data_IF_782709520237
#
_entry.id   IF_782709520237
#
_cell.length_a   1.000
_cell.length_b   1.000
_cell.length_c   1.000
_cell.angle_alpha   90.00
_cell.angle_beta   90.00
_cell.angle_gamma   90.00
#
_symmetry.space_group_name_H-M   'P 1'
#
loop_
_entity.id
_entity.type
_entity.pdbx_description
1 polymer ?
#
# COMPACT_ATOMS: atom_id res chain seq x y z
N UNK A 1 -0.06 19.00 -4.91
CA UNK A 1 -1.14 18.19 -4.37
C UNK A 1 -2.39 18.88 -3.38
N UNK A 2 -1.40 19.74 -2.72
CA UNK A 2 -2.38 20.75 -1.63
C UNK A 2 -2.52 22.17 -2.22
N UNK A 3 -3.64 21.79 -3.13
CA UNK A 3 -3.99 23.76 -3.05
C UNK A 3 -3.69 24.21 -2.36
N UNK A 4 -3.09 25.62 -2.57
CA UNK A 4 -2.38 26.29 -1.50
C UNK A 4 -3.61 26.86 -0.66
N UNK A 5 -3.55 26.03 0.29
CA UNK A 5 -4.57 26.99 1.49
C UNK A 5 -3.82 28.58 1.68
N UNK A 6 -4.50 29.98 1.31
CA UNK A 6 -3.39 30.86 1.86
C UNK A 6 -3.22 31.15 3.00
N UNK A 7 -4.46 30.30 4.06
CA UNK A 7 -5.02 30.71 5.38
C UNK A 7 -3.98 30.00 6.16
N UNK A 8 -3.23 28.99 6.10
CA UNK A 8 -2.34 28.08 6.94
C UNK A 8 -1.44 29.06 7.50
N UNK A 9 -1.10 28.83 8.34
CA UNK A 9 -0.02 29.44 9.04
C UNK A 9 1.59 29.13 8.79
N UNK A 10 2.29 29.93 8.49
CA UNK A 10 3.64 29.84 8.38
C UNK A 10 4.42 28.49 8.91
N UNK A 11 5.23 27.65 8.21
CA UNK A 11 5.89 26.76 9.72
C UNK A 11 4.52 25.05 10.13
N UNK A 12 3.24 25.39 9.46
CA UNK A 12 2.23 24.37 9.71
C UNK A 12 3.17 22.88 8.64
N UNK A 13 3.03 21.71 9.27
CA UNK A 13 3.03 21.04 8.55
C UNK A 13 2.22 19.77 8.70
N UNK A 14 1.87 19.40 6.95
CA UNK A 14 0.78 18.77 6.98
C UNK A 14 0.97 16.81 7.51
N UNK A 15 0.09 16.65 8.30
CA UNK A 15 0.16 15.20 8.36
C UNK A 15 -1.22 14.05 7.56
N UNK A 16 -1.78 14.59 6.78
CA UNK A 16 -2.59 14.15 5.88
C UNK A 16 -2.45 13.43 4.91
N UNK A 17 -1.25 13.26 4.64
CA UNK A 17 -0.94 12.20 3.47
C UNK A 17 0.88 11.59 4.19
N UNK A 18 0.85 10.31 4.04
CA UNK A 18 2.41 9.87 4.41
C UNK A 18 3.57 10.31 3.17
N UNK A 19 3.81 11.40 2.86
CA UNK A 19 4.50 12.04 2.11
C UNK A 19 5.99 12.23 3.59
N UNK A 20 6.99 12.13 2.77
CA UNK A 20 8.60 12.35 2.84
C UNK A 20 8.41 13.82 3.18
N UNK A 21 8.93 14.43 4.21
CA UNK A 21 9.06 15.57 4.42
C UNK A 21 10.99 15.92 3.99
N UNK A 22 11.49 14.81 3.81
CA UNK A 22 12.98 15.04 3.32
C UNK A 22 12.97 15.00 1.41
N UNK A 23 13.93 16.04 1.56
CA UNK A 23 14.54 15.81 -0.20
C UNK A 23 15.34 14.34 -0.13
N UNK A 24 14.57 13.77 -1.62
CA UNK A 24 15.35 12.44 -2.36
C UNK A 24 16.74 12.15 -1.67
N UNK A 25 17.92 11.45 -1.67
CA UNK A 25 19.28 10.77 -1.85
C UNK A 25 19.50 11.58 -3.34
N UNK A 26 20.32 12.63 -3.27
CA UNK A 26 21.12 12.78 -4.45
C UNK A 26 21.14 11.98 -5.82
N UNK A 27 21.92 10.30 -5.01
CA UNK A 27 21.90 9.31 -6.04
C UNK A 27 20.28 9.00 -7.27
N UNK A 28 19.00 9.52 -6.44
CA UNK A 28 17.92 8.96 -7.01
C UNK A 28 17.60 9.84 -8.04
N UNK A 29 17.97 11.31 -7.87
CA UNK A 29 17.85 12.17 -8.87
C UNK A 29 18.34 11.79 -10.15
N UNK A 30 19.88 12.00 -9.42
CA UNK A 30 21.17 11.61 -10.50
C UNK A 30 20.97 10.35 -12.08
N UNK A 31 19.93 9.28 -10.87
CA UNK A 31 20.35 7.71 -11.54
C UNK A 31 19.12 8.09 -12.51
N UNK A 32 18.18 9.14 -12.47
CA UNK A 32 16.66 9.35 -12.83
C UNK A 32 17.20 10.38 -14.41
N UNK A 33 17.56 11.16 -13.75
CA UNK A 33 18.34 12.60 -14.64
C UNK A 33 19.23 11.38 -16.14
N UNK A 34 20.08 10.74 -15.25
CA UNK A 34 21.34 9.91 -16.81
C UNK A 34 19.73 9.00 -17.36
N UNK A 35 19.53 8.79 -16.94
CA UNK A 35 18.08 7.43 -17.53
C UNK A 35 17.43 8.54 -18.98
N UNK A 36 17.14 9.38 -18.04
CA UNK A 36 15.84 10.14 -18.90
C UNK A 36 16.97 10.61 -20.04
N UNK A 37 18.69 11.10 -19.83
CA UNK A 37 19.38 11.16 -21.14
C UNK A 37 19.32 10.42 -22.43
N UNK A 38 19.26 8.83 -21.87
CA UNK A 38 19.35 8.08 -23.05
C UNK A 38 18.03 7.37 -23.40
N UNK A 39 17.20 7.73 -23.08
CA UNK A 39 15.36 7.23 -23.11
C UNK A 39 14.93 7.86 -23.68
N UNK A 40 14.10 7.01 -24.97
CA UNK A 40 12.90 7.49 -25.50
C UNK A 40 11.59 7.29 -24.52
N UNK A 41 10.89 8.47 -24.50
CA UNK A 41 9.39 8.25 -24.10
C UNK A 41 8.69 7.37 -24.27
N UNK A 42 8.27 6.34 -24.00
CA UNK A 42 7.40 5.42 -24.57
C UNK A 42 7.15 4.31 -24.00
N UNK A 43 6.21 3.59 -24.19
CA UNK A 43 5.96 2.32 -23.80
C UNK A 43 7.04 1.66 -22.96
N UNK A 44 6.95 1.45 -21.69
CA UNK A 44 7.91 0.55 -21.19
C UNK A 44 7.72 -0.37 -20.31
N UNK A 45 8.82 -2.09 -20.69
CA UNK A 45 8.24 -3.12 -19.85
C UNK A 45 9.06 -3.11 -18.86
N UNK A 46 8.68 -4.11 -17.81
CA UNK A 46 9.27 -4.38 -16.58
C UNK A 46 10.30 -5.28 -16.92
N UNK A 47 11.69 -4.86 -16.57
CA UNK A 47 13.14 -5.18 -17.07
C UNK A 47 13.26 -6.52 -16.16
N UNK A 48 14.25 -7.29 -16.17
CA UNK A 48 15.46 -8.23 -14.73
C UNK A 48 15.60 -7.96 -13.88
N UNK A 49 16.72 -6.51 -14.74
CA UNK A 49 16.75 -5.74 -13.54
C UNK A 49 15.83 -5.05 -12.58
N UNK A 50 15.13 -4.76 -13.18
CA UNK A 50 14.05 -4.46 -11.73
C UNK A 50 13.42 -5.52 -10.66
N UNK A 51 13.26 -7.15 -11.34
CA UNK A 51 12.66 -7.69 -10.69
C UNK A 51 14.12 -8.23 -9.59
N UNK A 52 15.33 -7.99 -10.16
CA UNK A 52 16.87 -8.75 -9.57
C UNK A 52 16.84 -7.81 -8.20
N UNK A 53 16.23 -6.34 -8.47
CA UNK A 53 16.28 -5.25 -7.43
C UNK A 53 15.33 -5.62 -6.38
N UNK A 54 13.66 -5.51 -6.67
CA UNK A 54 12.67 -6.25 -5.56
C UNK A 54 13.23 -7.18 -5.25
N UNK A 55 13.49 -8.24 -5.58
CA UNK A 55 14.20 -9.48 -5.12
C UNK A 55 15.39 -9.59 -3.81
N UNK A 56 16.78 -9.17 -4.31
CA UNK A 56 17.33 -8.46 -3.34
C UNK A 56 17.17 -7.73 -2.31
N UNK A 57 16.14 -6.47 -2.64
CA UNK A 57 15.56 -6.20 -1.42
C UNK A 57 14.93 -6.58 -0.47
N UNK A 58 13.48 -7.49 -0.77
CA UNK A 58 13.43 -8.21 -0.22
C UNK A 58 14.02 -9.61 1.00
N UNK A 59 15.37 -9.88 -0.06
CA UNK A 59 15.85 -10.78 0.94
C UNK A 59 16.81 -10.26 1.76
N UNK A 60 17.64 -8.44 1.46
CA UNK A 60 18.53 -8.25 2.32
C UNK A 60 17.39 -7.22 3.49
N UNK A 61 16.48 -6.91 3.36
CA UNK A 61 15.90 -5.94 4.56
C UNK A 61 14.76 -7.11 4.87
N UNK A 62 14.12 -7.84 4.83
CA UNK A 62 13.02 -8.87 5.54
C UNK A 62 13.40 -10.43 4.99
N UNK A 63 14.79 -10.54 5.10
CA UNK A 63 15.10 -12.10 4.95
C UNK A 63 14.23 -12.85 4.10
N UNK A 64 13.60 -12.43 3.06
CA UNK A 64 12.49 -13.05 2.78
C UNK A 64 12.70 -13.44 1.28
N UNK A 65 12.89 -14.70 0.59
CA UNK A 65 13.36 -15.14 -0.55
C UNK A 65 11.67 -15.16 -1.38
N UNK A 66 11.96 -14.85 -2.31
CA UNK A 66 10.75 -14.42 -3.44
C UNK A 66 11.11 -14.96 -4.85
N UNK A 67 10.55 -15.07 -5.48
CA UNK A 67 10.68 -15.17 -7.15
C UNK A 67 10.33 -14.61 -8.06
N UNK A 68 10.79 -14.52 -9.01
CA UNK A 68 10.03 -13.42 -9.91
C UNK A 68 9.00 -13.51 -10.27
N UNK A 69 8.26 -15.12 -10.77
CA UNK A 69 6.87 -15.66 -10.85
C UNK A 69 5.86 -14.93 -9.75
N UNK A 70 6.35 -14.67 -8.59
CA UNK A 70 5.68 -13.73 -7.43
C UNK A 70 5.47 -12.55 -7.40
N UNK A 71 6.47 -12.19 -8.17
CA UNK A 71 5.78 -10.52 -8.17
C UNK A 71 4.64 -9.68 -9.29
N UNK A 72 3.78 -9.25 -9.02
CA UNK A 72 2.93 -8.42 -10.35
C UNK A 72 2.61 -7.16 -9.99
N UNK A 73 3.28 -6.50 -10.43
CA UNK A 73 3.43 -4.97 -11.07
C UNK A 73 1.81 -4.41 -11.07
N UNK A 74 1.43 -3.41 -10.48
CA UNK A 74 0.24 -2.87 -9.89
C UNK A 74 0.22 -1.22 -9.51
N UNK A 75 -0.40 -0.30 -9.91
CA UNK A 75 -0.35 1.40 -10.08
C UNK A 75 -0.76 1.50 -9.08
N UNK A 76 -0.18 0.75 -7.56
CA UNK A 76 -0.20 1.20 -6.43
C UNK A 76 -1.18 0.36 -5.59
N UNK A 77 -0.91 0.08 -3.75
CA UNK A 77 -1.75 -0.80 -3.21
C UNK A 77 -3.06 -0.94 -3.21
N UNK A 78 -4.10 0.38 -2.94
CA UNK A 78 -5.32 0.90 -3.11
C UNK A 78 -5.73 -0.05 -4.15
N UNK A 79 -5.81 0.12 -5.88
CA UNK A 79 -6.03 -0.12 -6.63
C UNK A 79 -5.43 -2.10 -6.74
N UNK A 80 -4.78 -2.56 -6.76
CA UNK A 80 -4.46 -3.80 -5.97
C UNK A 80 -5.84 -4.42 -5.01
N UNK A 81 -5.87 -3.63 -3.88
CA UNK A 81 -6.95 -3.86 -3.26
C UNK A 81 -8.13 -4.32 -3.29
N UNK A 82 -9.21 -3.45 -4.26
CA UNK A 82 -9.67 -3.46 -4.86
C UNK A 82 -10.59 -4.55 -5.93
N UNK A 83 -9.35 -4.78 -6.55
CA UNK A 83 -9.07 -5.96 -7.31
C UNK A 83 -8.71 -7.10 -6.48
N UNK A 84 -8.27 -7.44 -5.67
CA UNK A 84 -8.05 -8.75 -5.13
C UNK A 84 -9.63 -8.72 -4.59
N UNK A 85 -10.17 -8.12 -4.10
CA UNK A 85 -11.46 -8.03 -3.40
C UNK A 85 -12.41 -8.54 -4.66
N UNK A 86 -12.63 -8.18 -5.52
CA UNK A 86 -13.40 -8.33 -6.48
C UNK A 86 -13.18 -9.71 -7.23
N UNK A 87 -11.71 -10.10 -7.21
CA UNK A 87 -11.16 -11.11 -7.77
C UNK A 87 -11.37 -12.38 -7.16
N UNK A 88 -11.43 -12.38 -5.21
CA UNK A 88 -11.11 -13.29 -4.64
C UNK A 88 -12.72 -13.62 -3.76
N UNK A 89 -13.92 -12.61 -3.91
CA UNK A 89 -15.39 -12.95 -3.51
C UNK A 89 -15.81 -12.53 -4.81
N UNK A 90 -17.17 -12.96 -4.01
CA UNK A 90 -18.63 -12.33 -4.70
C UNK A 90 -19.16 -11.24 -3.98
N UNK A 91 -20.26 -10.71 -5.25
CA UNK A 91 -20.81 -9.62 -4.45
C UNK A 91 -22.14 -10.10 -3.18
N UNK A 92 -21.81 -9.69 -1.99
CA UNK A 92 -22.47 -10.23 -0.69
C UNK A 92 -21.57 -10.83 0.43
N UNK A 93 -20.51 -10.98 -0.08
CA UNK A 93 -19.21 -12.38 0.59
C UNK A 93 -18.98 -11.04 1.51
N UNK A 94 -18.27 -11.87 2.72
CA UNK A 94 -17.51 -11.10 3.69
C UNK A 94 -16.34 -11.12 3.57
N UNK A 95 -16.02 -9.42 3.98
CA UNK A 95 -14.42 -9.56 4.06
C UNK A 95 -14.78 -8.52 5.12
N UNK A 96 -13.64 -9.25 6.03
CA UNK A 96 -12.82 -8.78 7.56
C UNK A 96 -11.68 -7.97 7.47
N UNK A 97 -11.91 -6.70 7.74
CA UNK A 97 -10.58 -5.99 8.36
C UNK A 97 -10.37 -6.02 9.77
N UNK A 98 -9.15 -5.64 10.14
CA UNK A 98 -8.53 -5.32 11.54
C UNK A 98 -8.41 -4.06 11.84
N UNK A 99 -9.53 -3.26 12.52
CA UNK A 99 -9.52 -2.23 12.55
C UNK A 99 -8.95 -1.61 14.21
N UNK A 100 -8.54 -0.07 14.13
CA UNK A 100 -8.20 0.62 13.42
C UNK A 100 -7.23 0.57 12.21
N UNK A 101 -7.78 0.83 10.58
CA UNK A 101 -7.32 0.68 9.33
C UNK A 101 -7.46 2.16 8.18
N UNK A 102 -6.39 2.27 7.69
CA UNK A 102 -6.40 3.07 6.53
C UNK A 102 -7.70 3.02 5.87
N UNK A 103 -8.66 4.45 5.80
CA UNK A 103 -9.83 4.08 5.14
C UNK A 103 -10.31 3.77 4.16
N UNK A 104 -9.18 3.67 2.82
CA UNK A 104 -9.75 3.57 1.54
C UNK A 104 -10.11 1.92 1.57
N UNK A 105 -9.17 1.12 2.97
CA UNK A 105 -9.74 -0.53 2.65
C UNK A 105 -11.34 -0.83 3.19
N UNK A 106 -11.60 0.01 3.74
CA UNK A 106 -13.63 0.32 3.74
C UNK A 106 -13.88 0.54 2.57
N UNK A 107 -13.60 0.88 1.64
CA UNK A 107 -14.02 1.52 0.28
C UNK A 107 -13.63 0.74 -0.44
N UNK A 108 -12.71 -0.50 -0.53
CA UNK A 108 -12.29 -1.60 -1.50
C UNK A 108 -13.39 -2.43 -1.19
N UNK A 109 -13.91 -2.56 0.34
CA UNK A 109 -14.76 -3.36 0.42
C UNK A 109 -16.45 -3.08 -0.04
N UNK A 110 -16.77 -1.92 0.39
CA UNK A 110 -18.18 -0.98 0.14
C UNK A 110 -18.40 -1.22 -1.56
N UNK A 111 -17.46 -0.12 -1.55
CA UNK A 111 -17.97 -0.69 -3.52
C UNK A 111 -17.78 -1.80 -4.24
N UNK A 112 -17.13 -2.71 -4.02
CA UNK A 112 -17.45 -4.12 -4.18
C UNK A 112 -18.73 -4.59 -4.26
N UNK A 113 -19.50 -4.03 -3.25
CA UNK A 113 -20.89 -4.52 -3.35
C UNK A 113 -20.71 -5.95 -1.51
N UNK A 114 -19.70 -5.72 -1.49
CA UNK A 114 -19.10 -6.80 0.05
C UNK A 114 -19.72 -6.36 1.44
N UNK A 115 -20.12 -7.27 1.72
CA UNK A 115 -20.23 -6.70 3.32
C UNK A 115 -18.78 -7.23 4.44
N UNK A 116 -19.04 -5.80 5.02
CA UNK A 116 -17.66 -5.34 5.64
C UNK A 116 -17.92 -5.99 7.20
N UNK A 117 -16.82 -7.17 7.49
CA UNK A 117 -16.81 -7.31 8.77
C UNK A 117 -15.50 -7.01 9.49
N UNK A 118 -15.83 -6.06 10.34
CA UNK A 118 -14.49 -5.46 11.57
C UNK A 118 -14.12 -5.84 12.10
N UNK A 119 -12.75 -6.36 13.03
CA UNK A 119 -12.14 -6.93 14.08
C UNK A 119 -11.79 -6.25 14.47
N UNK A 120 -12.16 -5.78 15.96
CA UNK A 120 -11.00 -4.42 16.52
C UNK A 120 -9.66 -4.97 17.49
N UNK A 121 -8.56 -4.15 16.85
CA UNK A 121 -7.26 -4.54 17.57
C UNK A 121 -7.27 -3.98 18.70
N UNK A 122 -6.76 -4.72 19.85
CA UNK A 122 -6.92 -4.66 21.30
C UNK A 122 -5.54 -2.99 21.41
N UNK A 123 -5.83 -2.48 21.91
CA UNK A 123 -4.45 -1.35 22.67
C UNK A 123 -4.52 -1.84 23.65
N UNK A 124 -3.01 -2.42 23.47
CA UNK A 124 -2.28 -3.22 24.47
C UNK A 124 -0.79 -1.75 25.13
N UNK A 125 -0.97 -0.78 26.23
CA UNK A 125 -0.34 0.11 25.95
C UNK A 125 -0.12 1.00 25.33
N UNK A 126 0.91 0.77 24.45
CA UNK A 126 1.90 1.86 23.40
C UNK A 126 1.42 0.68 21.75
N UNK A 127 0.74 -0.24 21.99
CA UNK A 127 1.06 -1.24 20.80
C UNK A 127 -0.50 -1.58 20.53
N UNK A 128 -0.55 -2.15 19.23
CA UNK A 128 -1.64 -2.62 19.01
C UNK A 128 -1.76 -4.52 18.75
N UNK A 129 -2.68 -5.19 19.34
CA UNK A 129 -2.57 -6.46 19.17
C UNK A 129 -4.10 -7.38 18.58
N UNK A 130 -3.79 -8.43 18.06
CA UNK A 130 -5.05 -8.99 17.07
C UNK A 130 -5.74 -10.09 18.21
N UNK A 131 -6.89 -9.38 18.38
CA UNK A 131 -8.02 -9.63 19.14
C UNK A 131 -8.84 -11.18 18.17
N UNK A 132 -7.90 -12.84 18.41
CA UNK A 132 -8.07 -13.84 17.89
C UNK A 132 -9.39 -14.26 18.09
N UNK A 133 -9.83 -14.02 19.21
CA UNK A 133 -11.55 -14.40 19.55
C UNK A 133 -11.83 -13.51 19.00
N UNK A 134 -12.17 -11.84 19.30
CA UNK A 134 -12.66 -10.98 18.18
C UNK A 134 -12.79 -11.86 16.65
N UNK A 135 -11.43 -12.07 15.83
CA UNK A 135 -11.45 -12.67 14.85
C UNK A 135 -12.05 -13.54 14.01
N UNK A 136 -11.98 -14.78 15.48
CA UNK A 136 -12.62 -16.39 15.34
C UNK A 136 -13.97 -15.97 14.77
N UNK A 137 -14.65 -15.54 15.50
CA UNK A 137 -16.32 -15.59 15.94
C UNK A 137 -16.46 -14.61 14.47
N UNK A 138 -15.69 -13.44 13.81
CA UNK A 138 -16.12 -12.93 12.81
C UNK A 138 -15.65 -13.66 11.39
N UNK A 139 -15.12 -14.24 11.38
CA UNK A 139 -14.86 -14.97 10.47
C UNK A 139 -15.23 -16.21 10.25
N UNK A 140 -16.66 -16.67 11.12
CA UNK A 140 -17.65 -18.02 10.75
C UNK A 140 -19.04 -17.40 10.53
N UNK A 141 -18.80 -16.46 9.99
CA UNK A 141 -20.16 -15.44 9.10
C UNK A 141 -19.65 -14.64 7.76
#
# INVERSE_FOLDING_TARGET
MYAANPNVPEGTVPFSVADMEFKNPPQIAEGIGEYLKNSIMGYTFVTDAYYDAVIGWMKRRHNWDIKKEWIVEYPGVVPALYHMVNLFTAPGDGVLLFTPVYYPFYNAVRKGGRTLAESRLLLTGDHYEIDFADFEEKAKD
#
